data_IF_030559331752
#
_entry.id   IF_030559331752
#
_cell.length_a   1.000
_cell.length_b   1.000
_cell.length_c   1.000
_cell.angle_alpha   90.00
_cell.angle_beta   90.00
_cell.angle_gamma   90.00
#
_symmetry.space_group_name_H-M   'P 1'
#
loop_
_entity.id
_entity.type
_entity.pdbx_description
1 polymer ?
#
# COMPACT_ATOMS: atom_id res chain seq x y z
N UNK A 1 82.91 -56.32 -19.30
CA UNK A 1 83.55 -56.00 -18.27
C UNK A 1 83.05 -54.99 -17.15
N UNK A 2 82.97 -54.67 -16.21
CA UNK A 2 83.31 -55.28 -15.24
C UNK A 2 82.67 -54.52 -13.69
N UNK A 3 81.77 -55.63 -13.07
CA UNK A 3 82.18 -55.10 -11.92
C UNK A 3 82.21 -54.56 -11.19
N UNK A 4 81.35 -53.88 -9.82
CA UNK A 4 81.01 -54.00 -9.16
C UNK A 4 80.82 -53.26 -7.64
N UNK A 5 79.35 -54.08 -6.87
CA UNK A 5 79.48 -54.04 -5.46
C UNK A 5 78.17 -52.24 -4.95
N UNK A 6 77.35 -52.75 -4.03
CA UNK A 6 77.01 -52.90 -3.41
C UNK A 6 77.07 -51.34 -2.01
N UNK A 7 76.05 -51.08 -1.88
CA UNK A 7 76.15 -50.56 -0.79
C UNK A 7 74.51 -50.22 0.09
N UNK A 8 74.65 -50.73 1.12
CA UNK A 8 73.04 -51.06 2.00
C UNK A 8 73.38 -49.66 3.01
N UNK A 9 72.41 -48.59 2.77
CA UNK A 9 72.37 -47.97 4.02
C UNK A 9 70.67 -47.47 4.23
N UNK A 10 70.11 -47.88 4.97
CA UNK A 10 68.91 -47.92 5.85
C UNK A 10 68.96 -46.06 6.14
N UNK A 11 67.38 -46.06 5.24
CA UNK A 11 67.15 -44.40 5.98
C UNK A 11 65.54 -44.39 6.54
N UNK A 12 65.43 -44.29 7.33
CA UNK A 12 63.70 -44.11 8.13
C UNK A 12 62.64 -43.06 7.24
N UNK A 13 61.42 -43.59 7.03
CA UNK A 13 61.11 -42.84 6.46
C UNK A 13 60.30 -41.99 7.62
N UNK A 14 60.52 -40.44 7.59
CA UNK A 14 59.33 -39.68 8.61
C UNK A 14 57.80 -39.61 7.31
N UNK A 15 56.80 -40.15 7.73
CA UNK A 15 55.19 -40.04 7.60
C UNK A 15 55.24 -38.79 7.63
N UNK A 16 55.04 -37.70 6.95
CA UNK A 16 54.34 -36.45 7.53
C UNK A 16 52.60 -36.90 7.01
N UNK A 17 51.79 -36.66 7.94
CA UNK A 17 50.68 -36.71 7.78
C UNK A 17 50.57 -35.28 8.11
N UNK A 18 50.03 -34.63 6.36
CA UNK A 18 49.94 -33.55 6.05
C UNK A 18 48.29 -33.78 6.74
N UNK A 19 47.60 -32.63 7.71
CA UNK A 19 45.89 -32.36 7.94
C UNK A 19 45.51 -31.44 7.39
N UNK A 20 44.82 -31.65 6.44
CA UNK A 20 44.03 -30.58 5.74
C UNK A 20 42.56 -30.15 6.78
N UNK A 21 42.53 -29.40 7.28
CA UNK A 21 41.60 -28.50 8.02
C UNK A 21 40.68 -28.23 6.96
N UNK A 22 40.01 -28.53 6.55
CA UNK A 22 38.46 -28.35 5.54
C UNK A 22 37.86 -27.33 6.67
N UNK A 23 38.06 -26.11 6.10
CA UNK A 23 36.96 -25.01 6.93
C UNK A 23 35.68 -24.70 6.15
N UNK A 24 35.25 -25.29 6.67
CA UNK A 24 33.42 -25.44 6.62
C UNK A 24 32.63 -23.25 6.76
N UNK A 25 32.77 -22.96 5.78
CA UNK A 25 32.23 -21.83 5.64
C UNK A 25 30.59 -21.89 5.58
N UNK A 26 30.76 -21.92 6.58
CA UNK A 26 28.91 -21.76 7.14
C UNK A 26 28.21 -20.66 5.96
N UNK A 27 27.98 -20.91 5.33
CA UNK A 27 27.17 -19.86 4.57
C UNK A 27 25.78 -19.67 5.17
N UNK A 28 25.54 -18.94 6.13
CA UNK A 28 24.36 -18.39 6.81
C UNK A 28 23.41 -18.69 5.98
N UNK A 29 22.19 -19.10 5.35
CA UNK A 29 21.18 -18.72 4.51
C UNK A 29 20.79 -17.47 5.68
N UNK A 30 20.76 -16.15 4.81
CA UNK A 30 19.78 -15.13 5.83
C UNK A 30 18.70 -15.83 5.47
N UNK A 31 17.99 -16.13 6.20
CA UNK A 31 16.52 -16.31 6.34
C UNK A 31 15.78 -14.51 5.97
N UNK A 32 15.38 -14.72 4.53
CA UNK A 32 14.55 -13.68 4.25
C UNK A 32 13.42 -13.76 5.80
N UNK A 33 13.59 -13.03 6.35
CA UNK A 33 12.50 -12.59 7.74
C UNK A 33 11.41 -11.88 6.82
N UNK A 34 10.22 -12.95 6.27
CA UNK A 34 8.81 -12.19 6.15
C UNK A 34 8.49 -10.65 7.91
N UNK A 35 8.49 -9.86 6.88
CA UNK A 35 9.07 -8.58 7.70
C UNK A 35 7.07 -8.45 8.13
N UNK A 36 7.26 -8.44 9.49
CA UNK A 36 6.21 -8.51 10.24
C UNK A 36 5.55 -6.93 9.91
N UNK A 37 4.40 -6.64 9.74
CA UNK A 37 3.66 -5.64 9.68
C UNK A 37 4.15 -4.75 10.63
N UNK A 38 4.26 -3.39 10.49
CA UNK A 38 4.34 -2.70 11.92
C UNK A 38 3.13 -2.64 12.86
N UNK A 39 3.16 -2.42 13.90
CA UNK A 39 1.84 -2.35 14.95
C UNK A 39 1.75 -1.49 14.66
N UNK A 40 2.04 -0.24 14.21
CA UNK A 40 0.84 1.13 13.72
C UNK A 40 1.68 1.76 13.08
N UNK A 41 0.78 2.51 12.39
CA UNK A 41 0.60 3.23 11.56
C UNK A 41 0.03 4.92 11.78
N UNK A 42 0.74 5.60 11.91
CA UNK A 42 -0.24 7.48 12.03
C UNK A 42 0.59 8.48 10.88
N UNK A 43 -0.66 8.74 9.55
CA UNK A 43 0.03 9.81 8.84
C UNK A 43 -1.10 11.00 8.55
N UNK A 44 -0.91 11.61 8.84
CA UNK A 44 -1.32 13.39 8.25
C UNK A 44 -0.88 13.61 7.26
N UNK A 45 -2.19 13.72 6.13
CA UNK A 45 -2.02 14.64 5.06
C UNK A 45 -2.77 15.73 4.40
N UNK A 46 -2.18 16.56 4.09
CA UNK A 46 -2.53 17.54 3.43
C UNK A 46 -3.46 17.51 2.35
N UNK A 47 -4.73 18.37 2.24
CA UNK A 47 -5.48 18.41 0.81
C UNK A 47 -5.01 19.08 0.33
N UNK A 48 -4.68 19.88 -1.21
CA UNK A 48 -4.60 20.74 -1.65
C UNK A 48 -5.40 20.60 -3.38
N UNK A 49 -6.01 21.71 -3.55
CA UNK A 49 -6.51 21.57 -4.93
C UNK A 49 -6.33 23.19 -5.62
N UNK A 50 -5.68 22.82 -6.77
CA UNK A 50 -4.92 24.05 -7.94
C UNK A 50 -3.78 24.23 -6.60
N UNK A 51 -3.43 23.88 -6.01
CA UNK A 51 -2.60 24.81 -4.99
C UNK A 51 -3.19 24.93 -3.68
N UNK A 52 -4.36 25.02 -3.96
CA UNK A 52 -4.75 25.87 -2.02
C UNK A 52 -5.33 24.70 -2.02
N UNK A 53 -4.72 24.77 -0.52
CA UNK A 53 -5.37 23.80 0.53
C UNK A 53 -6.41 24.28 0.94
N UNK A 54 -6.79 22.95 1.11
CA UNK A 54 -9.00 22.87 0.95
C UNK A 54 -8.79 21.85 2.71
N UNK A 55 -8.17 20.97 3.11
CA UNK A 55 -8.17 20.59 4.23
C UNK A 55 -7.42 19.43 4.66
N UNK A 56 -7.37 18.54 5.25
CA UNK A 56 -6.86 17.39 6.13
C UNK A 56 -7.20 16.18 5.76
N UNK A 57 -6.38 14.89 5.84
CA UNK A 57 -6.76 13.71 5.83
C UNK A 57 -5.84 12.79 6.96
N UNK A 58 -6.49 11.86 7.86
CA UNK A 58 -5.41 11.50 9.35
C UNK A 58 -5.75 10.04 9.09
N UNK A 59 -4.70 9.24 8.60
CA UNK A 59 -4.65 7.65 9.05
C UNK A 59 -4.46 7.52 10.35
N UNK A 60 -4.85 6.13 11.07
CA UNK A 60 -4.48 5.64 11.45
C UNK A 60 -4.59 4.41 11.33
N UNK A 61 -3.61 3.17 11.48
CA UNK A 61 -4.01 1.83 11.46
C UNK A 61 -2.99 0.92 12.61
N UNK A 62 -3.73 -0.28 13.09
CA UNK A 62 -2.89 -0.84 13.92
C UNK A 62 -2.84 -2.56 13.24
N UNK A 63 -2.14 -2.83 14.36
CA UNK A 63 -1.85 -4.06 13.35
C UNK A 63 -1.13 -5.23 14.67
N UNK A 64 -2.11 -6.27 14.95
CA UNK A 64 -1.89 -7.16 15.64
C UNK A 64 -1.86 -8.87 15.39
N UNK A 65 -1.18 -9.67 15.38
CA UNK A 65 -0.87 -10.74 14.95
C UNK A 65 -1.43 -10.72 13.78
N UNK A 66 -2.17 -11.67 13.16
CA UNK A 66 -2.76 -11.18 11.83
C UNK A 66 -3.99 -10.76 11.36
N UNK A 67 -4.22 -9.94 11.86
CA UNK A 67 -5.67 -8.83 12.12
C UNK A 67 -5.13 -7.54 11.95
N UNK A 68 -5.90 -6.67 11.23
CA UNK A 68 -5.41 -5.00 11.03
C UNK A 68 -7.30 -4.70 11.99
N UNK A 69 -6.71 -3.38 11.84
CA UNK A 69 -7.72 -2.09 12.06
C UNK A 69 -7.36 -1.37 10.93
N UNK A 70 -8.07 -0.15 10.35
CA UNK A 70 -7.40 1.03 10.26
C UNK A 70 -9.03 1.95 10.17
N UNK A 71 -8.28 3.54 10.43
CA UNK A 71 -9.23 4.54 10.13
C UNK A 71 -8.87 5.48 9.80
N UNK A 72 -9.93 6.28 8.99
CA UNK A 72 -9.51 7.60 8.09
C UNK A 72 -10.39 8.59 8.51
N UNK A 73 -10.19 9.81 8.64
CA UNK A 73 -10.44 10.75 9.05
C UNK A 73 -10.26 12.06 7.87
N UNK A 74 -10.98 12.30 6.78
CA UNK A 74 -11.35 13.92 6.35
C UNK A 74 -11.61 14.87 6.57
N UNK A 75 -11.26 15.81 6.49
CA UNK A 75 -12.17 17.13 6.59
C UNK A 75 -11.60 17.85 5.35
N UNK A 76 -12.80 18.89 4.43
CA UNK A 76 -12.36 19.30 3.64
C UNK A 76 -13.27 20.82 3.96
N UNK A 77 -13.02 22.20 3.36
CA UNK A 77 -13.44 23.44 3.74
C UNK A 77 -13.06 24.26 2.61
N UNK A 78 -13.83 24.70 1.55
CA UNK A 78 -13.33 25.12 -0.05
C UNK A 78 -14.08 26.35 -0.03
N UNK A 79 -14.19 27.04 -0.59
CA UNK A 79 -15.12 28.45 -1.06
C UNK A 79 -15.30 29.14 0.37
N UNK A 80 -14.22 29.65 1.41
CA UNK A 80 -14.24 30.39 2.04
C UNK A 80 -15.63 29.55 3.39
N UNK A 81 -15.47 28.41 3.02
CA UNK A 81 -16.46 27.51 4.19
C UNK A 81 -17.99 27.14 3.61
N UNK A 82 -18.09 28.10 2.31
CA UNK A 82 -19.69 27.44 2.28
C UNK A 82 -19.73 25.98 1.33
N UNK A 83 -18.40 25.37 1.52
CA UNK A 83 -18.26 23.94 1.17
C UNK A 83 -17.71 23.61 1.85
N UNK A 84 -18.43 22.61 2.80
CA UNK A 84 -17.28 21.13 3.95
C UNK A 84 -17.95 20.43 3.89
N UNK A 85 -17.14 19.32 4.13
CA UNK A 85 -17.06 18.07 3.79
C UNK A 85 -16.13 17.55 4.76
N UNK A 86 -16.92 16.39 5.30
CA UNK A 86 -16.29 15.65 6.97
C UNK A 86 -16.57 14.28 6.84
N UNK A 87 -15.85 13.49 6.45
CA UNK A 87 -15.90 11.91 6.34
C UNK A 87 -15.05 10.91 7.10
N UNK A 88 -15.47 10.19 7.23
CA UNK A 88 -14.75 9.05 8.40
C UNK A 88 -15.06 7.74 7.95
N UNK A 89 -13.66 6.66 7.63
CA UNK A 89 -13.46 5.83 7.11
C UNK A 89 -12.94 4.51 7.65
N UNK A 90 -13.13 3.41 8.06
CA UNK A 90 -12.90 2.16 8.90
C UNK A 90 -13.24 1.07 8.29
N UNK A 91 -12.00 0.12 8.26
CA UNK A 91 -11.67 -1.37 8.13
C UNK A 91 -11.08 -1.98 9.13
N UNK A 92 -11.44 -3.15 8.46
CA UNK A 92 -10.82 -4.31 9.30
C UNK A 92 -10.65 -5.65 8.68
N UNK A 93 -10.04 -6.35 9.33
CA UNK A 93 -9.44 -7.43 8.71
C UNK A 93 -8.70 -8.88 9.18
N UNK A 94 -8.19 -9.92 8.61
CA UNK A 94 -6.93 -10.67 8.71
C UNK A 94 -5.75 -10.36 7.79
N UNK A 95 -4.73 -10.30 8.46
CA UNK A 95 -3.68 -10.35 7.05
C UNK A 95 -2.96 -11.62 7.14
N UNK A 96 -2.76 -11.97 5.81
CA UNK A 96 -1.75 -13.11 5.15
C UNK A 96 -0.93 -13.14 4.26
N UNK A 97 -0.18 -14.12 3.31
CA UNK A 97 1.47 -13.66 2.78
C UNK A 97 1.01 -12.46 1.61
N UNK A 98 -0.57 -12.94 1.05
CA UNK A 98 -1.03 -12.82 0.04
C UNK A 98 -1.29 -10.61 0.32
N UNK A 99 -1.52 -10.55 1.51
CA UNK A 99 -1.79 -9.08 2.00
C UNK A 99 -3.64 -9.14 2.79
N UNK A 100 -4.49 -8.07 2.82
CA UNK A 100 -5.04 -7.84 3.78
C UNK A 100 -6.29 -8.66 3.08
N UNK A 101 -7.03 -9.08 3.82
CA UNK A 101 -8.19 -10.02 3.58
C UNK A 101 -9.55 -9.18 4.37
N UNK A 102 -10.43 -8.40 3.71
CA UNK A 102 -11.05 -7.62 4.43
C UNK A 102 -12.14 -8.03 4.97
N UNK A 103 -12.87 -7.95 6.51
CA UNK A 103 -13.88 -8.51 6.82
C UNK A 103 -14.87 -7.23 7.64
N UNK A 104 -14.60 -6.34 7.43
CA UNK A 104 -15.59 -5.06 7.57
C UNK A 104 -14.91 -3.79 6.80
N UNK A 105 -15.96 -3.21 6.43
CA UNK A 105 -16.05 -1.63 6.07
C UNK A 105 -16.97 -0.90 6.25
N UNK A 106 -16.38 0.54 6.78
CA UNK A 106 -17.79 1.94 6.86
C UNK A 106 -17.20 3.20 6.38
N UNK A 107 -17.84 3.83 5.95
CA UNK A 107 -17.39 4.69 5.54
C UNK A 107 -19.22 5.97 5.89
N UNK A 108 -18.74 6.60 6.38
CA UNK A 108 -19.99 8.29 6.93
C UNK A 108 -19.69 8.95 6.33
N UNK A 109 -20.15 10.09 5.64
CA UNK A 109 -19.90 11.63 5.57
C UNK A 109 -20.68 12.39 5.63
N UNK A 110 -20.43 13.90 5.65
CA UNK A 110 -21.51 14.51 6.22
C UNK A 110 -20.92 15.73 5.16
N UNK A 111 -21.86 16.06 4.35
CA UNK A 111 -22.17 17.54 3.50
C UNK A 111 -22.70 18.68 4.41
N UNK A 112 -22.81 19.62 3.84
CA UNK A 112 -23.42 20.67 4.47
C UNK A 112 -24.78 20.19 4.89
N UNK A 113 -25.34 19.31 3.67
CA UNK A 113 -26.76 19.55 3.62
C UNK A 113 -27.52 17.66 3.81
N UNK A 114 -26.40 16.95 3.84
CA UNK A 114 -26.62 15.17 3.91
C UNK A 114 -25.76 14.56 5.07
N UNK A 115 -26.42 13.47 5.46
CA UNK A 115 -25.69 12.24 5.68
C UNK A 115 -25.51 11.15 4.88
N UNK A 116 -24.14 10.46 4.37
CA UNK A 116 -24.72 9.00 3.86
C UNK A 116 -23.16 8.29 4.40
N UNK A 117 -23.77 6.94 4.72
CA UNK A 117 -22.80 5.69 5.13
C UNK A 117 -23.12 4.76 3.77
N UNK A 118 -22.03 3.88 4.03
CA UNK A 118 -21.77 2.82 3.71
C UNK A 118 -21.15 1.55 4.33
N UNK A 119 -22.24 0.66 4.71
CA UNK A 119 -21.21 -0.05 5.17
C UNK A 119 -21.27 -1.54 4.69
N UNK A 120 -20.09 -2.80 4.72
CA UNK A 120 -19.74 -3.86 3.79
C UNK A 120 -19.10 -4.44 4.41
N UNK A 121 -20.01 -6.01 4.27
CA UNK A 121 -19.31 -7.02 5.45
C UNK A 121 -18.53 -8.38 4.15
N UNK A 122 -17.34 -8.51 4.55
CA UNK A 122 -16.62 -9.60 3.70
C UNK A 122 -17.19 -11.28 4.25
N UNK A 123 -16.89 -11.89 3.28
CA UNK A 123 -16.66 -13.62 3.41
C UNK A 123 -15.36 -14.01 2.48
N UNK A 124 -14.70 -15.09 2.86
CA UNK A 124 -13.32 -15.30 1.77
C UNK A 124 -13.74 -15.39 0.70
N UNK A 125 -15.13 -15.57 0.38
CA UNK A 125 -15.49 -14.90 -1.11
C UNK A 125 -15.47 -13.66 -1.63
N UNK A 126 -15.62 -12.84 -1.25
CA UNK A 126 -15.74 -10.95 -1.51
C UNK A 126 -17.16 -10.58 -0.75
N UNK A 127 -17.86 -9.50 -1.26
CA UNK A 127 -18.97 -8.67 -0.29
C UNK A 127 -19.88 -9.62 -0.08
N UNK A 128 -19.86 -9.64 0.72
CA UNK A 128 -21.50 -10.52 1.89
C UNK A 128 -22.50 -9.74 2.27
N UNK A 129 -22.53 -8.64 2.63
CA UNK A 129 -23.39 -7.68 3.08
C UNK A 129 -23.29 -6.20 2.43
N UNK A 130 -24.39 -5.40 1.90
CA UNK A 130 -24.09 -3.95 1.70
C UNK A 130 -25.19 -3.20 2.39
N UNK A 131 -25.07 -2.09 3.06
CA UNK A 131 -25.73 -1.45 3.54
C UNK A 131 -25.73 -0.05 3.08
N UNK A 132 -26.35 0.53 2.69
CA UNK A 132 -26.11 2.35 2.35
C UNK A 132 -27.78 3.75 2.88
N UNK A 133 -27.02 4.25 3.22
CA UNK A 133 -27.73 5.34 4.02
C UNK A 133 -27.76 6.36 2.92
N UNK A 134 -28.65 7.62 2.65
CA UNK A 134 -29.46 6.93 2.04
C UNK A 134 -29.99 5.20 1.53
N UNK A 135 -30.94 4.86 1.65
CA UNK A 135 -31.02 3.43 0.36
C UNK A 135 -31.84 3.92 0.07
N UNK A 136 -31.16 4.05 -1.71
CA UNK A 136 -31.85 4.75 -2.70
C UNK A 136 -32.06 3.58 -3.50
N UNK A 137 -32.99 2.98 -4.33
CA UNK A 137 -32.86 2.40 -5.54
C UNK A 137 -31.63 2.88 -6.54
N UNK A 138 -30.85 1.96 -7.08
CA UNK A 138 -29.90 2.57 -7.99
C UNK A 138 -30.47 3.00 -9.26
N UNK A 139 -29.84 4.30 -9.58
CA UNK A 139 -29.97 5.17 -10.95
C UNK A 139 -30.32 4.04 -11.96
N UNK A 140 -31.36 3.66 -12.49
CA UNK A 140 -31.56 2.79 -13.86
C UNK A 140 -30.56 3.62 -14.80
N UNK A 141 -29.54 3.84 -15.32
CA UNK A 141 -28.97 4.29 -16.06
C UNK A 141 -27.42 3.77 -15.81
N UNK A 142 -27.36 3.47 -14.86
CA UNK A 142 -26.02 2.73 -14.57
C UNK A 142 -25.84 1.45 -14.30
N UNK A 143 -24.55 0.94 -14.85
CA UNK A 143 -24.21 -0.70 -14.97
C UNK A 143 -24.54 -1.12 -13.48
N UNK A 144 -25.13 -1.83 -13.98
CA UNK A 144 -25.57 -3.12 -12.64
C UNK A 144 -24.36 -4.17 -12.30
N UNK A 145 -24.11 -4.04 -10.81
CA UNK A 145 -23.19 -4.38 -9.75
C UNK A 145 -23.69 -5.96 -9.74
N UNK A 146 -22.83 -6.73 -10.56
CA UNK A 146 -23.51 -8.12 -10.47
C UNK A 146 -23.29 -9.33 -9.69
N UNK A 147 -23.38 -10.47 -9.13
CA UNK A 147 -23.06 -11.11 -7.92
C UNK A 147 -21.04 -11.03 -8.04
N UNK A 148 -20.70 -11.72 -9.44
CA UNK A 148 -19.64 -11.77 -10.06
C UNK A 148 -18.20 -10.77 -9.67
N UNK A 149 -19.11 -9.36 -9.95
CA UNK A 149 -18.28 -8.03 -9.43
C UNK A 149 -17.97 -7.96 -7.98
N UNK A 150 -18.52 -8.77 -7.27
CA UNK A 150 -18.56 -8.51 -5.66
C UNK A 150 -17.52 -9.74 -5.29
N UNK A 151 -16.56 -10.65 -6.15
CA UNK A 151 -15.58 -11.66 -5.29
C UNK A 151 -14.04 -11.06 -5.23
N UNK A 152 -13.65 -11.37 -5.00
CA UNK A 152 -12.04 -10.86 -4.64
C UNK A 152 -11.63 -9.88 -4.63
N UNK A 153 -12.67 -8.73 -4.09
CA UNK A 153 -12.19 -7.46 -4.24
C UNK A 153 -12.15 -6.75 -2.89
N UNK A 154 -11.30 -5.80 -2.98
CA UNK A 154 -10.87 -5.06 -1.80
C UNK A 154 -12.02 -3.62 -1.66
N UNK A 155 -12.29 -3.65 -0.39
CA UNK A 155 -12.96 -1.92 0.27
C UNK A 155 -11.96 -0.89 -0.01
N UNK A 156 -11.89 0.33 0.16
CA UNK A 156 -10.92 1.40 -0.26
C UNK A 156 -9.97 1.57 0.71
N UNK A 157 -10.14 0.73 2.34
CA UNK A 157 -8.94 1.19 3.30
C UNK A 157 -8.29 -0.18 3.23
N UNK A 158 -8.61 -1.47 2.81
CA UNK A 158 -8.12 -2.53 2.61
C UNK A 158 -6.90 -2.53 1.31
N UNK A 159 -7.54 -1.89 -0.28
CA UNK A 159 -6.80 -1.49 -0.93
C UNK A 159 -5.89 -0.58 -1.08
N UNK A 160 -5.73 0.50 0.01
CA UNK A 160 -4.49 0.98 0.02
C UNK A 160 -3.33 0.06 1.08
N UNK A 161 -3.90 -0.62 2.29
CA UNK A 161 -2.89 -1.57 2.84
C UNK A 161 -2.30 -2.46 1.73
N UNK A 162 -3.18 -2.93 0.79
CA UNK A 162 -2.61 -3.76 -0.17
C UNK A 162 -1.57 -3.44 -1.17
N UNK A 163 -1.89 -2.20 -1.36
CA UNK A 163 -0.48 -1.53 -1.94
C UNK A 163 0.13 -1.07 -1.06
N UNK A 164 0.04 -0.86 -0.05
CA UNK A 164 1.50 -0.77 0.88
C UNK A 164 2.10 -1.90 1.05
N UNK A 165 1.93 -3.21 1.40
CA UNK A 165 2.69 -4.54 1.29
C UNK A 165 2.85 -4.81 -0.08
N UNK A 166 3.91 -4.58 -0.34
CA UNK A 166 4.67 -5.28 -1.80
C UNK A 166 6.02 -5.49 -1.71
N UNK A 167 6.33 -6.00 -2.47
CA UNK A 167 8.01 -6.63 -2.76
C UNK A 167 8.13 -5.60 -3.40
N UNK A 168 9.43 -5.23 -3.78
CA UNK A 168 10.20 -4.28 -4.26
C UNK A 168 10.04 -3.57 -6.20
N UNK A 169 9.85 -5.27 -6.40
CA UNK A 169 9.86 -5.37 -8.09
C UNK A 169 8.21 -5.50 -8.71
N UNK A 170 7.40 -5.13 -7.81
CA UNK A 170 6.23 -5.22 -8.04
C UNK A 170 5.01 -3.88 -7.80
N UNK A 171 5.60 -3.13 -6.86
CA UNK A 171 4.61 -2.16 -6.53
C UNK A 171 3.80 -1.68 -7.16
N UNK A 172 4.22 -0.72 -8.78
CA UNK A 172 3.71 -0.06 -9.55
C UNK A 172 3.61 -1.46 -10.92
N UNK A 173 3.35 -2.53 -10.19
CA UNK A 173 2.25 -3.55 -11.25
C UNK A 173 1.64 -4.71 -11.07
N UNK A 174 0.44 -3.84 -10.81
CA UNK A 174 -0.47 -4.56 -10.14
C UNK A 174 -1.69 -3.75 -10.17
N UNK A 175 -3.07 -4.38 -10.56
CA UNK A 175 -4.37 -4.35 -10.58
C UNK A 175 -4.50 -4.88 -9.00
N UNK A 176 -5.84 -3.33 -8.83
CA UNK A 176 -6.28 -3.47 -7.62
C UNK A 176 -8.08 -3.96 -7.36
N UNK A 177 -8.89 -4.92 -7.01
CA UNK A 177 -9.91 -4.60 -7.68
C UNK A 177 -10.73 -3.98 -6.46
N UNK A 178 -11.39 -3.03 -6.53
CA UNK A 178 -12.01 -2.21 -5.42
C UNK A 178 -13.86 -1.97 -5.59
N UNK A 179 -14.19 -2.43 -4.38
CA UNK A 179 -15.62 -2.38 -4.81
C UNK A 179 -15.87 -1.21 -3.39
N UNK A 180 -16.16 -0.03 -3.74
CA UNK A 180 -17.00 1.17 -2.40
C UNK A 180 -18.20 1.34 -2.23
N UNK A 181 -18.74 0.23 -2.41
CA UNK A 181 -20.28 0.50 -1.49
C UNK A 181 -21.34 0.42 -2.64
N UNK A 182 -20.93 1.25 -4.14
CA UNK A 182 -21.70 1.61 -4.93
C UNK A 182 -21.05 1.18 -6.59
N UNK A 183 -19.69 1.55 -5.82
CA UNK A 183 -18.56 1.39 -7.35
C UNK A 183 -18.13 0.46 -7.50
N UNK A 184 -17.74 -0.83 -8.84
CA UNK A 184 -16.72 -1.66 -9.22
C UNK A 184 -15.95 -1.02 -10.03
N UNK A 185 -14.51 -0.81 -9.50
CA UNK A 185 -13.51 -0.60 -9.90
C UNK A 185 -12.12 -0.86 -10.13
N UNK A 186 -11.37 -1.40 -11.04
CA UNK A 186 -9.72 -2.01 -10.79
C UNK A 186 -9.16 -0.22 -10.46
N UNK A 187 -8.11 -0.73 -10.08
CA UNK A 187 -7.16 -0.26 -10.20
C UNK A 187 -5.86 -0.33 -11.00
N UNK A 188 -5.77 0.09 -11.90
CA UNK A 188 -4.70 -0.44 -12.70
C UNK A 188 -2.99 0.28 -12.68
N UNK A 189 -1.90 -0.33 -11.91
CA UNK A 189 -0.82 0.61 -11.71
C UNK A 189 0.31 -0.09 -12.57
N UNK A 190 0.72 0.91 -12.85
CA UNK A 190 1.89 0.87 -13.91
C UNK A 190 3.58 2.12 -13.40
N UNK A 191 4.52 1.70 -13.79
CA UNK A 191 5.72 2.29 -13.07
C UNK A 191 5.54 3.71 -14.13
N UNK A 192 5.64 4.72 -13.52
CA UNK A 192 6.25 6.27 -14.35
C UNK A 192 7.22 6.47 -14.09
N UNK A 193 7.92 6.19 -13.01
CA UNK A 193 9.11 6.62 -12.34
C UNK A 193 9.85 6.44 -11.56
N UNK A 194 10.98 7.30 -10.51
CA UNK A 194 11.14 7.92 -9.43
C UNK A 194 11.51 9.26 -9.10
N UNK A 195 11.15 9.57 -8.11
CA UNK A 195 11.28 11.00 -7.54
C UNK A 195 12.32 11.33 -6.29
N UNK A 196 13.27 12.01 -6.29
CA UNK A 196 13.86 12.68 -5.22
C UNK A 196 13.06 13.28 -4.47
N UNK A 197 13.92 13.43 -2.67
CA UNK A 197 12.70 13.95 -1.69
C UNK A 197 13.51 15.14 -1.18
N UNK A 198 13.19 16.06 -0.43
CA UNK A 198 14.13 16.11 0.41
C UNK A 198 13.23 16.43 1.97
N UNK A 199 13.93 16.11 2.88
CA UNK A 199 12.86 15.81 4.47
C UNK A 199 13.83 17.26 5.06
N UNK A 200 12.78 17.98 6.24
CA UNK A 200 13.24 18.26 7.10
C UNK A 200 14.30 18.21 8.09
N UNK A 201 14.21 16.60 8.23
CA UNK A 201 14.87 15.97 9.33
C UNK A 201 15.63 14.41 8.51
N UNK A 202 16.34 14.13 8.91
CA UNK A 202 17.31 12.83 8.30
C UNK A 202 16.11 11.36 8.99
N UNK A 203 15.43 10.62 8.21
CA UNK A 203 14.52 9.94 8.53
C UNK A 203 15.55 8.38 8.93
N UNK A 204 16.41 8.51 8.41
CA UNK A 204 17.22 7.14 8.00
C UNK A 204 16.65 6.43 7.20
N UNK A 205 15.60 6.50 6.35
CA UNK A 205 14.62 5.67 5.55
C UNK A 205 15.31 6.10 4.02
N UNK A 206 14.93 5.53 3.03
CA UNK A 206 15.47 6.11 1.36
C UNK A 206 14.56 7.14 0.71
N UNK A 207 15.25 8.57 0.42
CA UNK A 207 15.01 9.32 -0.11
C UNK A 207 14.75 9.44 -1.35
N UNK A 208 13.39 8.52 -1.48
CA UNK A 208 13.11 8.54 -3.11
C UNK A 208 12.04 7.76 -2.98
N UNK A 209 10.88 8.51 -4.00
CA UNK A 209 9.59 7.93 -3.78
C UNK A 209 9.23 7.36 -5.38
N UNK A 210 8.51 6.00 -5.19
CA UNK A 210 8.23 5.34 -6.83
C UNK A 210 7.15 5.97 -6.77
N UNK A 211 7.02 6.02 -8.21
CA UNK A 211 5.98 7.00 -9.07
C UNK A 211 5.18 6.12 -9.66
N UNK A 212 4.07 5.62 -9.34
CA UNK A 212 3.34 4.47 -10.29
C UNK A 212 2.13 5.98 -11.12
N UNK A 213 2.04 5.53 -12.12
CA UNK A 213 0.61 5.83 -12.48
C UNK A 213 -0.52 4.76 -12.08
N UNK A 214 -1.54 5.69 -11.89
CA UNK A 214 -2.87 4.48 -11.50
C UNK A 214 -3.79 4.96 -12.78
N UNK A 215 -4.56 3.96 -13.42
CA UNK A 215 -5.78 4.07 -14.24
C UNK A 215 -6.90 3.57 -13.70
N UNK A 216 -8.28 4.33 -13.38
CA UNK A 216 -9.22 3.85 -13.14
C UNK A 216 -10.12 3.64 -13.93
N UNK A 217 -10.46 1.70 -13.74
CA UNK A 217 -10.98 0.98 -14.79
C UNK A 217 -12.55 1.15 -14.09
N UNK A 218 -13.19 1.60 -14.43
CA UNK A 218 -14.84 1.49 -14.28
C UNK A 218 -15.39 0.12 -14.84
N UNK A 219 -16.22 -0.63 -13.92
CA UNK A 219 -16.80 -1.80 -14.03
C UNK A 219 -18.27 -1.96 -14.23
N UNK A 220 -18.74 -1.70 -12.92
CA UNK A 220 -19.97 -1.45 -12.74
C UNK A 220 -20.69 -0.69 -11.42
N UNK A 221 -21.72 -0.08 -11.41
CA UNK A 221 -22.27 1.17 -10.36
C UNK A 221 -22.09 2.01 -10.88
N UNK A 222 -21.59 2.54 -12.14
CA UNK A 222 -21.70 4.30 -12.58
C UNK A 222 -22.04 4.45 -13.59
N UNK A 223 -22.52 5.36 -14.03
CA UNK A 223 -23.31 5.63 -15.82
C UNK A 223 -22.59 4.92 -16.56
N UNK A 224 -22.68 4.82 -18.08
CA UNK A 224 -21.67 4.92 -19.01
C UNK A 224 -20.97 6.21 -19.39
N UNK A 225 -22.28 7.69 -19.22
CA UNK A 225 -21.51 8.88 -19.59
C UNK A 225 -20.56 9.56 -18.32
N UNK A 226 -20.57 8.47 -17.32
CA UNK A 226 -20.13 9.24 -16.04
C UNK A 226 -18.27 9.65 -16.37
N UNK A 227 -17.98 8.80 -17.22
CA UNK A 227 -16.44 9.49 -17.55
C UNK A 227 -16.32 10.09 -19.11
N UNK A 228 -17.19 9.92 -19.86
CA UNK A 228 -17.11 10.96 -20.97
C UNK A 228 -16.87 12.22 -21.21
N UNK A 229 -17.62 12.67 -19.97
CA UNK A 229 -17.58 14.19 -20.17
C UNK A 229 -17.16 14.59 -18.53
N UNK A 230 -16.19 13.85 -17.90
CA UNK A 230 -15.41 14.27 -16.49
C UNK A 230 -14.40 15.41 -16.86
N UNK A 231 -14.60 15.88 -15.77
CA UNK A 231 -13.46 16.90 -15.58
C UNK A 231 -12.35 16.45 -15.02
N UNK A 232 -12.08 15.35 -14.76
CA UNK A 232 -11.22 14.54 -13.76
C UNK A 232 -10.64 13.27 -15.18
N UNK A 233 -9.27 13.75 -14.82
CA UNK A 233 -8.73 12.79 -16.05
C UNK A 233 -8.29 11.37 -15.20
N UNK A 234 -8.97 10.58 -15.64
CA UNK A 234 -8.70 9.22 -14.72
C UNK A 234 -7.90 7.95 -15.61
N UNK A 235 -7.12 8.82 -16.68
CA UNK A 235 -6.01 8.02 -16.81
C UNK A 235 -4.57 8.19 -16.15
N UNK A 236 -4.65 9.23 -15.78
CA UNK A 236 -3.25 10.06 -15.59
C UNK A 236 -3.48 10.42 -14.19
N UNK A 237 -4.00 9.43 -12.77
CA UNK A 237 -3.94 9.71 -11.43
C UNK A 237 -2.46 9.23 -11.10
N UNK A 238 -1.79 9.71 -10.49
CA UNK A 238 -0.43 9.13 -9.56
C UNK A 238 -0.34 8.63 -8.30
N UNK A 239 0.10 7.68 -7.91
CA UNK A 239 0.71 7.79 -6.28
C UNK A 239 2.31 7.52 -6.31
N UNK A 240 2.20 8.35 -5.64
CA UNK A 240 4.19 8.44 -5.14
C UNK A 240 4.36 7.60 -3.79
N UNK A 241 4.81 6.56 -3.82
CA UNK A 241 4.94 5.36 -2.97
C UNK A 241 6.47 5.95 -1.83
N UNK A 242 6.83 5.99 -0.88
CA UNK A 242 7.72 6.19 0.01
C UNK A 242 8.50 4.25 0.63
N UNK A 243 9.36 3.87 0.20
CA UNK A 243 9.70 2.57 1.41
C UNK A 243 9.52 2.62 2.59
N UNK A 244 9.80 1.99 3.35
CA UNK A 244 10.48 2.18 4.64
C UNK A 244 10.75 0.45 4.55
N UNK A 245 12.08 0.16 4.75
CA UNK A 245 12.64 -0.82 4.04
C UNK A 245 12.56 -1.73 5.69
N UNK A 246 13.12 -0.94 7.11
CA UNK A 246 13.24 -1.46 8.22
C UNK A 246 11.78 -2.26 8.49
N UNK A 247 10.74 -2.26 7.65
CA UNK A 247 9.53 -2.18 8.05
C UNK A 247 8.25 -2.76 6.57
N UNK A 248 9.29 -2.97 5.98
CA UNK A 248 9.11 -4.33 4.67
C UNK A 248 7.46 -3.30 4.09
N UNK A 249 7.43 -2.13 4.00
CA UNK A 249 6.23 -1.43 3.51
C UNK A 249 6.58 -0.26 2.53
N UNK A 250 5.52 -0.09 1.70
CA UNK A 250 5.71 1.00 1.21
C UNK A 250 4.21 3.15 1.92
N UNK A 251 4.63 3.69 1.74
CA UNK A 251 3.32 4.41 2.26
C UNK A 251 3.53 5.17 1.27
N UNK A 252 2.06 5.76 1.21
CA UNK A 252 1.45 6.43 0.23
C UNK A 252 2.16 7.91 0.79
N UNK A 253 2.67 8.88 -0.39
CA UNK A 253 3.66 9.68 -0.14
C UNK A 253 3.00 11.11 -0.77
N UNK A 254 2.39 10.73 -1.69
CA UNK A 254 1.39 11.34 -2.26
C UNK A 254 0.48 11.35 -3.52
N UNK A 255 -0.73 11.52 -3.35
CA UNK A 255 -1.89 11.14 -5.10
C UNK A 255 -2.19 12.28 -5.57
N UNK A 256 -1.56 12.55 -6.67
CA UNK A 256 -2.29 13.30 -7.54
C UNK A 256 -3.66 12.45 -8.23
N UNK A 257 -4.36 13.92 -8.82
CA UNK A 257 -5.80 13.33 -9.44
C UNK A 257 -6.07 14.67 -10.06
N UNK A 258 -5.27 14.55 -11.82
CA UNK A 258 -5.63 15.42 -12.76
C UNK A 258 -6.96 15.61 -12.89
N UNK A 259 -7.14 17.18 -13.17
CA UNK A 259 -8.25 17.77 -13.80
C UNK A 259 -8.22 18.77 -14.68
N UNK A 260 -9.32 18.96 -15.34
CA UNK A 260 -9.30 20.08 -16.19
C UNK A 260 -9.09 21.43 -15.69
N UNK A 261 -9.50 21.32 -14.43
CA UNK A 261 -9.70 22.48 -13.46
C UNK A 261 -8.56 22.69 -11.97
N UNK A 262 -7.91 21.93 -12.63
CA UNK A 262 -6.64 21.96 -11.57
C UNK A 262 -6.27 20.75 -10.89
N UNK A 263 -5.21 20.24 -10.44
CA UNK A 263 -5.36 18.89 -9.61
C UNK A 263 -5.81 18.53 -8.04
N UNK A 264 -6.34 17.95 -8.20
CA UNK A 264 -6.70 17.26 -6.43
C UNK A 264 -5.10 16.67 -5.47
N UNK A 265 -4.33 17.31 -5.23
CA UNK A 265 -3.73 16.52 -4.50
C UNK A 265 -3.12 16.22 -2.32
N UNK A 266 -3.27 15.33 -2.50
CA UNK A 266 -2.61 14.62 -0.99
C UNK A 266 -1.23 14.26 -0.84
N UNK A 267 -0.69 14.92 -0.28
CA UNK A 267 0.46 15.26 0.63
C UNK A 267 1.06 14.55 1.79
N UNK A 268 1.64 13.47 2.37
CA UNK A 268 2.15 13.54 3.41
C UNK A 268 2.85 14.70 3.96
N UNK A 269 2.18 15.21 5.37
CA UNK A 269 3.30 16.37 6.19
C UNK A 269 4.14 15.19 7.28
N UNK A 270 3.78 14.14 8.00
CA UNK A 270 3.86 13.61 8.81
C UNK A 270 3.19 12.17 8.64
N UNK A 271 3.94 11.15 8.56
CA UNK A 271 3.82 9.66 9.01
C UNK A 271 4.54 9.28 10.55
N UNK A 272 3.94 8.58 11.17
CA UNK A 272 5.12 8.07 12.30
C UNK A 272 4.34 6.42 12.44
N UNK A 273 5.62 5.89 12.55
CA UNK A 273 5.30 3.70 12.34
C UNK A 273 5.81 3.35 13.43
N UNK A 274 5.08 2.51 14.02
CA UNK A 274 5.61 1.60 14.81
C UNK A 274 5.91 0.75 14.58
N UNK A 275 7.13 0.15 14.26
CA UNK A 275 7.48 -1.45 13.92
C UNK A 275 7.08 -2.81 15.19
N UNK A 276 7.18 -3.55 14.19
CA UNK A 276 6.83 -4.55 15.88
C UNK A 276 8.08 -5.14 16.50
N UNK A 277 8.79 -4.25 16.45
CA UNK A 277 10.16 -4.37 17.43
C UNK A 277 10.01 -3.30 18.05
N UNK A 278 9.10 -2.31 18.11
CA UNK A 278 8.49 -1.18 18.72
C UNK A 278 9.75 -0.08 18.24
N UNK A 279 10.33 -0.01 17.75
CA UNK A 279 11.33 0.99 17.04
C UNK A 279 10.51 2.22 16.46
N UNK A 280 10.49 3.08 16.40
CA UNK A 280 9.48 4.33 15.53
C UNK A 280 10.19 5.11 14.92
N UNK A 281 9.66 5.02 13.54
CA UNK A 281 9.67 5.79 12.60
C UNK A 281 9.75 7.10 12.12
N UNK A 282 9.98 7.98 12.42
CA UNK A 282 9.10 9.16 11.73
C UNK A 282 9.54 10.14 10.88
N UNK A 283 8.74 10.44 9.75
CA UNK A 283 8.98 11.01 8.40
C UNK A 283 7.98 12.44 8.39
N UNK A 284 8.70 13.64 8.13
CA UNK A 284 8.43 14.99 8.04
C UNK A 284 8.60 15.56 6.95
N UNK A 285 8.05 16.54 6.38
CA UNK A 285 8.01 17.23 5.53
C UNK A 285 8.50 18.52 5.70
#
# INVERSE_FOLDING_TARGET
>A
MDMSKAGALRRFSAFSVLTAATAALAIGSAAAHDMAWPNQVNARYRLTFNGIEVGVYNFTSHYSGQTYSATGRTEISALFGAFKWIGTFTGSGALDKSGPLPVAYEMSYKTNKKITSVKLGFDPAGVKTIALVPNKPPNPDTIKVSPDNLKHVFDPISATLAISKVTSSDACRRTIPVFDGKARFDLRLSLKGREAIKEERPSGQPRELLVCRVKYVPIAGHKRTDFVNSWIDYDHIEIALRAIPSVGIYVPYRISVPSTIGPAVMTAEQINIIAADNARIALRQ
#
